data_IF_762349296222
#
_entry.id   IF_762349296222
#
_cell.length_a   1.000
_cell.length_b   1.000
_cell.length_c   1.000
_cell.angle_alpha   90.00
_cell.angle_beta   90.00
_cell.angle_gamma   90.00
#
_symmetry.space_group_name_H-M   'P 1'
#
loop_
_entity.id
_entity.type
_entity.pdbx_description
1 polymer ?
#
# COMPACT_ATOMS: atom_id res chain seq x y z
N UNK A 1 22.93 36.23 25.62
CA UNK A 1 22.90 35.07 24.19
C UNK A 1 22.94 35.76 23.16
N UNK A 2 23.64 34.92 21.97
CA UNK A 2 23.21 35.49 20.26
C UNK A 2 21.83 35.67 19.97
N UNK A 3 21.89 36.59 18.80
CA UNK A 3 20.78 36.94 18.37
C UNK A 3 20.10 35.29 17.96
N UNK A 4 21.18 35.16 17.18
CA UNK A 4 20.63 33.31 16.82
C UNK A 4 20.47 32.66 17.81
N UNK A 5 20.87 32.53 18.98
CA UNK A 5 20.42 31.73 20.11
C UNK A 5 19.15 32.25 21.02
N UNK A 6 18.98 33.24 20.72
CA UNK A 6 17.37 34.17 21.23
C UNK A 6 16.44 33.38 20.68
N UNK A 7 16.72 33.31 19.08
CA UNK A 7 15.77 32.97 18.00
C UNK A 7 15.63 30.93 18.05
N UNK A 8 16.40 31.03 18.58
CA UNK A 8 16.53 29.09 18.64
C UNK A 8 15.43 29.11 19.89
N UNK A 9 15.77 29.77 20.88
CA UNK A 9 14.84 29.38 21.70
C UNK A 9 13.35 29.57 21.71
N UNK A 10 13.50 30.82 20.97
CA UNK A 10 11.86 31.12 20.35
C UNK A 10 11.08 30.22 20.08
N UNK A 11 11.50 29.23 19.16
CA UNK A 11 11.60 28.55 18.40
C UNK A 11 10.97 27.11 19.12
N UNK A 12 11.13 27.11 19.96
CA UNK A 12 10.98 25.85 21.03
C UNK A 12 9.82 26.52 22.49
N UNK A 13 9.83 27.59 22.60
CA UNK A 13 8.73 28.51 23.68
C UNK A 13 7.78 28.98 23.61
N UNK A 14 7.65 29.21 22.37
CA UNK A 14 6.91 29.95 21.43
C UNK A 14 6.21 29.29 20.41
N UNK A 15 6.29 27.87 20.07
CA UNK A 15 6.33 26.70 19.23
C UNK A 15 4.50 26.90 18.83
N UNK A 16 3.40 26.93 19.57
CA UNK A 16 2.03 27.09 19.42
C UNK A 16 1.96 28.43 18.97
N UNK A 17 2.48 29.37 19.40
CA UNK A 17 2.11 30.96 18.46
C UNK A 17 2.74 30.72 16.99
N UNK A 18 3.98 30.32 17.06
CA UNK A 18 4.09 30.11 15.20
C UNK A 18 3.61 28.80 14.79
N UNK A 19 3.03 28.09 15.25
CA UNK A 19 2.27 26.82 14.34
C UNK A 19 0.87 27.57 14.20
N UNK A 20 0.24 28.47 15.25
CA UNK A 20 -1.12 29.21 14.52
C UNK A 20 -0.70 30.05 13.72
N UNK A 21 0.42 30.96 13.64
CA UNK A 21 0.49 31.55 12.72
C UNK A 21 0.69 31.37 11.15
N UNK A 22 1.29 29.95 11.36
CA UNK A 22 1.78 29.27 10.03
C UNK A 22 0.59 28.54 8.99
N UNK A 23 -0.02 27.79 10.14
CA UNK A 23 -1.55 27.09 9.75
C UNK A 23 -2.49 28.27 8.94
N UNK A 24 -2.87 29.60 10.38
CA UNK A 24 -3.55 30.82 9.18
C UNK A 24 -3.00 31.15 8.03
N UNK A 25 -1.83 31.87 7.62
CA UNK A 25 -1.24 32.34 6.51
C UNK A 25 -1.51 31.27 5.70
N UNK A 26 -1.01 29.56 5.68
CA UNK A 26 -1.35 28.77 5.00
C UNK A 26 -2.90 28.72 4.55
N UNK A 27 -3.97 28.64 5.66
CA UNK A 27 -4.74 28.38 4.51
C UNK A 27 -5.76 29.88 4.01
N UNK A 28 -5.11 31.26 4.53
CA UNK A 28 -5.57 32.45 4.03
C UNK A 28 -4.91 32.37 2.31
N UNK A 29 -3.07 31.89 2.08
CA UNK A 29 -3.10 31.83 1.09
C UNK A 29 -3.64 30.60 0.08
N UNK A 30 -3.90 29.66 0.51
CA UNK A 30 -4.51 28.45 -0.29
C UNK A 30 -6.00 28.80 -0.47
N UNK A 31 -6.66 29.91 0.27
CA UNK A 31 -8.37 30.37 0.41
C UNK A 31 -8.88 28.98 1.02
N UNK A 32 -8.51 28.18 1.55
CA UNK A 32 -9.08 26.96 2.37
C UNK A 32 -9.76 27.57 3.46
N UNK A 33 -10.68 26.62 3.84
CA UNK A 33 -11.65 25.90 5.18
C UNK A 33 -11.47 24.94 5.35
N UNK A 34 -10.73 24.75 6.78
CA UNK A 34 -10.68 23.31 7.54
C UNK A 34 -12.04 23.19 8.53
N UNK A 35 -12.16 21.87 8.75
CA UNK A 35 -12.52 21.37 10.20
C UNK A 35 -11.93 21.94 11.03
N UNK A 36 -12.41 22.43 12.57
CA UNK A 36 -11.84 22.63 13.82
C UNK A 36 -10.94 21.48 14.19
N UNK A 37 -11.09 20.57 13.60
CA UNK A 37 -10.33 19.02 14.06
C UNK A 37 -9.05 18.52 13.03
N UNK A 38 -9.48 19.17 12.20
CA UNK A 38 -8.06 18.92 11.20
C UNK A 38 -7.00 20.39 11.49
N UNK A 39 -7.77 21.84 11.73
CA UNK A 39 -7.24 22.64 12.31
C UNK A 39 -5.94 22.44 13.19
N UNK A 40 -6.82 21.82 14.29
CA UNK A 40 -5.98 21.54 15.62
C UNK A 40 -4.87 20.43 15.73
N UNK A 41 -4.97 19.49 14.57
CA UNK A 41 -3.91 18.71 13.95
C UNK A 41 -2.98 19.12 13.22
N UNK A 42 -3.36 19.96 12.30
CA UNK A 42 -2.32 20.93 11.84
C UNK A 42 -1.82 22.16 12.78
N UNK A 43 -2.23 22.55 13.98
CA UNK A 43 -1.18 22.89 14.67
C UNK A 43 -0.49 22.22 15.45
N UNK A 44 -0.92 20.92 15.72
CA UNK A 44 -0.06 19.90 16.61
C UNK A 44 1.32 19.44 15.42
N UNK A 45 1.04 19.35 14.23
CA UNK A 45 1.94 19.09 13.48
C UNK A 45 2.70 20.03 12.92
N UNK A 46 2.83 21.40 12.99
CA UNK A 46 3.38 22.76 12.70
C UNK A 46 4.50 22.58 14.40
N UNK A 47 3.60 22.73 15.62
CA UNK A 47 4.45 22.82 17.18
C UNK A 47 5.64 21.92 16.88
N UNK A 48 4.84 20.00 16.56
CA UNK A 48 6.37 19.50 16.31
C UNK A 48 7.57 19.95 15.56
N UNK A 49 7.36 20.69 14.21
CA UNK A 49 7.87 21.33 13.09
C UNK A 49 8.28 21.89 13.83
N UNK A 50 8.33 23.05 14.59
CA UNK A 50 9.15 24.29 15.30
C UNK A 50 10.61 23.94 15.95
N UNK A 51 9.73 22.78 17.22
CA UNK A 51 10.57 22.30 17.48
C UNK A 51 12.17 21.24 16.50
N UNK A 52 11.45 20.43 15.98
CA UNK A 52 13.08 20.42 15.28
C UNK A 52 13.41 21.71 14.55
N UNK A 53 12.98 22.48 14.55
CA UNK A 53 13.52 23.66 13.94
C UNK A 53 14.84 24.52 14.78
N UNK A 54 14.05 24.03 15.72
CA UNK A 54 14.39 25.05 17.49
C UNK A 54 16.34 23.73 17.66
N UNK A 55 15.85 22.21 17.70
CA UNK A 55 17.01 21.42 17.90
C UNK A 55 17.97 21.35 17.01
N UNK A 56 17.41 21.27 15.85
CA UNK A 56 18.76 21.56 14.22
C UNK A 56 18.86 22.71 14.62
N UNK A 57 18.37 23.84 15.34
CA UNK A 57 19.50 25.10 15.02
C UNK A 57 20.12 25.39 16.57
N UNK A 58 19.62 24.77 17.15
CA UNK A 58 21.01 24.62 18.75
C UNK A 58 21.89 23.49 18.55
N UNK A 59 22.02 22.87 17.80
CA UNK A 59 23.06 21.30 17.36
C UNK A 59 24.17 22.08 16.55
N UNK A 60 23.72 22.63 15.86
CA UNK A 60 24.29 23.19 14.26
C UNK A 60 24.99 22.07 13.49
N UNK A 61 24.31 20.85 13.52
CA UNK A 61 24.84 19.75 12.89
C UNK A 61 24.17 19.53 11.56
N UNK A 62 24.96 18.86 10.79
CA UNK A 62 24.85 18.98 9.19
C UNK A 62 23.56 18.28 9.09
N UNK A 63 22.90 17.95 8.01
CA UNK A 63 21.44 16.82 7.82
C UNK A 63 20.35 17.67 8.91
N UNK A 64 18.85 16.55 8.79
CA UNK A 64 17.58 16.84 9.20
C UNK A 64 17.67 15.71 10.84
N UNK A 65 17.10 16.14 11.69
CA UNK A 65 16.98 15.19 12.84
C UNK A 65 16.64 13.83 12.49
N UNK A 66 16.98 12.62 13.04
CA UNK A 66 16.55 11.65 12.62
C UNK A 66 14.36 11.23 13.00
N UNK A 67 14.52 12.11 13.56
CA UNK A 67 12.92 12.33 14.39
C UNK A 67 12.25 12.96 13.18
N UNK A 68 12.41 13.65 12.31
CA UNK A 68 12.05 14.14 11.33
C UNK A 68 11.54 13.48 10.50
N UNK A 69 12.47 12.39 9.99
CA UNK A 69 12.34 11.76 9.22
C UNK A 69 11.35 10.70 9.52
N UNK A 70 11.31 9.76 10.74
CA UNK A 70 10.21 9.21 11.35
C UNK A 70 9.02 9.67 11.76
N UNK A 71 8.64 10.77 11.57
CA UNK A 71 8.36 12.27 11.74
C UNK A 71 7.14 12.35 10.53
N UNK A 72 8.15 12.45 9.60
CA UNK A 72 7.15 12.56 8.04
C UNK A 72 6.67 11.21 7.57
N UNK A 73 7.53 9.51 8.24
CA UNK A 73 7.25 8.29 7.74
C UNK A 73 5.36 8.07 8.13
N UNK A 74 5.58 8.71 9.48
CA UNK A 74 4.41 8.60 10.38
C UNK A 74 2.59 9.10 9.77
N UNK A 75 3.06 10.33 9.28
CA UNK A 75 2.37 11.21 8.25
C UNK A 75 2.00 10.84 7.03
N UNK A 76 2.95 9.37 6.18
CA UNK A 76 2.34 9.10 5.29
C UNK A 76 1.13 7.92 5.39
N UNK A 77 1.91 7.40 6.52
CA UNK A 77 1.15 6.45 6.88
C UNK A 77 -0.65 6.88 7.21
N UNK A 78 -0.58 7.69 7.74
CA UNK A 78 -2.12 8.05 8.78
C UNK A 78 -3.01 8.46 7.36
N UNK A 79 -2.56 9.00 6.32
CA UNK A 79 -3.22 9.94 4.99
C UNK A 79 -3.09 8.18 4.05
N UNK A 80 -2.48 6.93 4.28
CA UNK A 80 -2.65 5.90 3.52
C UNK A 80 -4.03 5.35 4.46
N UNK A 81 -3.62 5.52 5.60
CA UNK A 81 -5.15 4.47 6.06
C UNK A 81 -6.44 5.72 6.45
N UNK A 82 -5.96 6.51 5.89
CA UNK A 82 -7.44 8.03 5.22
C UNK A 82 -7.48 7.79 4.23
N UNK A 83 -7.25 6.80 3.37
CA UNK A 83 -7.31 6.48 2.18
C UNK A 83 -6.96 8.02 1.09
N UNK A 84 -6.06 8.49 1.53
CA UNK A 84 -5.94 10.24 0.99
C UNK A 84 -5.29 9.84 -0.29
N UNK A 85 -4.95 11.48 -0.94
CA UNK A 85 -4.10 10.94 -1.85
C UNK A 85 -2.61 12.39 -1.48
N UNK A 86 -1.59 11.77 -2.13
CA UNK A 86 -0.16 12.31 -1.84
C UNK A 86 -0.26 13.72 -2.13
N UNK A 87 -1.11 13.92 -3.26
CA UNK A 87 -1.33 14.89 -4.12
C UNK A 87 -1.84 16.08 -2.90
N UNK A 88 -2.81 15.99 -1.94
CA UNK A 88 -3.23 16.59 -1.48
C UNK A 88 -2.28 17.48 -0.15
N UNK A 89 -1.14 16.58 0.03
CA UNK A 89 0.11 17.36 0.45
C UNK A 89 1.21 17.93 -0.18
N UNK A 90 1.50 17.83 -1.46
CA UNK A 90 1.89 18.25 -2.53
C UNK A 90 1.90 19.65 -2.55
N UNK A 91 0.41 20.07 -3.26
CA UNK A 91 0.00 21.17 -3.29
C UNK A 91 0.09 22.39 -2.17
N UNK A 92 0.25 21.89 -0.62
CA UNK A 92 0.49 22.52 0.14
C UNK A 92 1.73 22.94 0.57
N UNK A 93 2.57 22.53 -0.06
CA UNK A 93 3.87 22.68 0.09
C UNK A 93 4.68 23.92 -0.42
N UNK A 94 4.49 24.07 -1.76
CA UNK A 94 4.62 25.83 -1.75
C UNK A 94 4.50 26.65 -0.82
N UNK A 95 3.02 26.67 -0.88
CA UNK A 95 2.44 27.78 0.20
C UNK A 95 3.06 27.83 1.66
N UNK A 96 3.30 26.64 1.70
CA UNK A 96 3.83 26.80 3.24
C UNK A 96 5.17 27.25 3.46
N UNK A 97 6.27 26.67 2.64
CA UNK A 97 7.24 27.38 2.10
C UNK A 97 7.52 28.88 2.17
N UNK A 98 6.56 29.75 1.05
CA UNK A 98 6.02 31.10 1.53
C UNK A 98 6.13 31.36 2.59
N UNK A 99 5.34 30.86 3.60
CA UNK A 99 4.77 31.24 4.70
C UNK A 99 6.31 31.13 5.54
N UNK A 100 7.21 30.16 5.27
CA UNK A 100 8.07 30.02 6.45
C UNK A 100 9.19 31.27 5.87
N UNK A 101 9.27 31.44 4.65
CA UNK A 101 10.11 32.82 4.41
C UNK A 101 9.54 33.85 4.98
N UNK A 102 8.66 34.16 4.83
CA UNK A 102 7.64 35.24 5.86
C UNK A 102 8.31 35.42 6.94
N UNK A 103 7.98 34.38 7.97
CA UNK A 103 8.24 33.94 9.15
C UNK A 103 9.80 34.63 9.37
N UNK A 104 10.26 33.55 8.38
CA UNK A 104 12.47 34.08 8.80
C UNK A 104 12.86 35.76 8.38
N UNK A 105 11.77 35.89 7.54
CA UNK A 105 11.92 37.58 7.54
C UNK A 105 11.70 38.55 8.73
N UNK A 106 10.11 38.30 9.06
CA UNK A 106 9.86 38.59 10.26
C UNK A 106 10.59 38.33 11.66
N UNK A 107 11.25 37.27 11.82
CA UNK A 107 11.62 36.84 13.18
C UNK A 107 13.52 37.62 12.93
N UNK A 108 13.97 37.64 11.52
CA UNK A 108 15.07 38.23 11.59
C UNK A 108 14.82 39.88 11.53
N UNK A 109 14.10 39.87 11.61
CA UNK A 109 14.01 41.77 12.14
C UNK A 109 13.62 41.83 13.18
N UNK A 110 12.72 40.85 14.20
CA UNK A 110 12.63 40.83 15.41
C UNK A 110 13.75 41.18 15.97
N UNK A 111 14.19 40.07 16.16
CA UNK A 111 15.98 39.62 16.89
C UNK A 111 17.12 40.04 16.31
N UNK A 112 17.10 41.04 15.43
CA UNK A 112 18.07 41.87 14.37
C UNK A 112 19.40 40.75 14.20
N UNK A 113 18.88 39.22 12.90
CA UNK A 113 19.77 38.92 12.58
C UNK A 113 20.70 39.56 11.86
N UNK A 114 22.31 38.83 11.68
CA UNK A 114 22.49 39.27 10.45
C UNK A 114 21.65 38.37 8.98
N UNK A 115 22.19 39.32 8.34
CA UNK A 115 21.79 38.59 6.60
C UNK A 115 22.55 37.02 6.56
N UNK A 116 23.53 36.86 7.00
CA UNK A 116 24.45 35.32 7.56
C UNK A 116 23.35 34.50 8.05
N UNK A 117 23.12 35.02 8.88
CA UNK A 117 21.86 34.30 9.88
C UNK A 117 21.03 33.98 9.48
N UNK A 118 20.27 35.31 9.11
CA UNK A 118 18.93 34.65 8.08
C UNK A 118 18.42 33.86 7.39
N UNK A 119 19.72 34.04 6.12
CA UNK A 119 20.19 32.57 4.97
C UNK A 119 20.49 31.59 5.68
N UNK A 120 21.58 31.46 6.65
CA UNK A 120 21.48 30.16 7.57
C UNK A 120 19.90 29.33 8.61
N UNK A 121 18.94 30.25 8.67
CA UNK A 121 18.14 29.58 9.26
C UNK A 121 16.91 29.38 8.00
N UNK A 122 17.04 30.60 7.10
CA UNK A 122 16.21 29.83 6.23
C UNK A 122 17.02 28.78 5.30
N UNK A 123 18.00 28.15 4.96
CA UNK A 123 18.03 27.59 4.51
C UNK A 123 18.16 25.74 5.29
N UNK A 124 18.25 26.01 6.85
CA UNK A 124 17.95 24.82 7.63
C UNK A 124 16.86 24.18 7.36
N UNK A 125 15.49 25.71 7.18
CA UNK A 125 14.20 25.26 7.40
C UNK A 125 13.96 24.51 5.71
N UNK A 126 14.31 25.26 4.82
CA UNK A 126 13.95 24.52 3.65
C UNK A 126 14.46 22.71 3.24
N UNK A 127 15.78 22.89 4.06
CA UNK A 127 15.98 21.34 3.90
C UNK A 127 15.33 20.58 4.67
N UNK A 128 14.64 20.75 6.19
CA UNK A 128 13.68 20.20 7.20
C UNK A 128 12.51 20.02 5.82
N UNK A 129 12.29 21.08 5.43
CA UNK A 129 10.81 21.10 4.42
C UNK A 129 11.06 19.61 3.33
N UNK A 130 12.18 19.98 2.92
CA UNK A 130 12.66 19.15 1.54
C UNK A 130 12.72 17.87 1.89
N UNK A 131 13.45 17.50 3.03
CA UNK A 131 13.52 15.71 3.44
C UNK A 131 11.87 15.14 4.24
N UNK A 132 11.43 16.16 5.04
CA UNK A 132 10.12 15.81 5.23
C UNK A 132 8.96 15.46 4.09
N UNK A 133 9.04 16.58 3.13
CA UNK A 133 8.17 16.27 1.92
C UNK A 133 8.32 14.70 1.20
N UNK A 134 10.12 14.91 0.61
CA UNK A 134 10.72 13.85 0.41
C UNK A 134 10.40 12.37 0.92
N UNK A 135 10.72 11.89 1.88
CA UNK A 135 10.17 11.09 2.92
C UNK A 135 8.73 10.44 3.17
N UNK A 136 8.18 11.58 3.17
CA UNK A 136 6.40 11.61 3.24
C UNK A 136 5.77 10.90 2.39
N UNK A 137 6.55 11.64 0.51
CA UNK A 137 6.46 10.70 -0.94
C UNK A 137 6.60 9.25 -0.50
N UNK A 138 8.23 9.42 -0.45
CA UNK A 138 8.66 7.59 -1.09
C UNK A 138 8.01 6.76 0.41
N UNK A 139 7.68 6.90 1.45
CA UNK A 139 7.02 6.40 2.50
C UNK A 139 5.67 6.22 1.96
N UNK A 140 4.92 7.39 1.66
CA UNK A 140 3.55 6.97 1.18
C UNK A 140 3.43 6.02 -0.23
N UNK A 141 4.21 6.24 -1.26
CA UNK A 141 4.20 4.79 -2.56
C UNK A 141 4.64 3.60 -1.99
N UNK A 142 5.77 3.66 -1.15
CA UNK A 142 5.87 1.96 -0.74
C UNK A 142 4.77 1.48 -0.07
N UNK A 143 4.05 2.29 0.83
CA UNK A 143 2.63 1.64 2.00
C UNK A 143 2.11 1.84 0.95
N UNK A 144 1.55 2.71 -0.12
CA UNK A 144 0.66 1.84 -0.65
C UNK A 144 0.71 1.11 -1.75
N UNK A 145 1.81 0.64 -2.50
CA UNK A 145 2.20 -0.70 -3.11
C UNK A 145 1.82 -1.54 -2.08
N UNK A 146 2.58 -1.60 -0.78
CA UNK A 146 2.33 -2.69 -0.15
C UNK A 146 1.13 -2.96 0.40
N UNK A 147 -0.07 -1.89 0.14
CA UNK A 147 -1.36 -2.37 0.83
C UNK A 147 -1.90 -3.10 -0.50
N UNK A 148 -1.52 -2.35 -1.74
CA UNK A 148 -2.45 -2.68 -3.03
C UNK A 148 -2.35 -4.34 -3.22
N UNK A 149 -0.92 -4.47 -3.00
CA UNK A 149 -0.15 -6.38 -3.15
C UNK A 149 -1.04 -7.05 -2.12
N UNK A 150 -0.80 -6.68 -0.98
CA UNK A 150 -1.57 -7.27 0.05
C UNK A 150 -3.24 -7.61 -0.09
N UNK A 151 -3.49 -6.46 -0.52
CA UNK A 151 -5.59 -6.72 -0.82
C UNK A 151 -5.41 -7.61 -2.10
N UNK A 152 -4.19 -7.37 -3.32
CA UNK A 152 -4.31 -8.41 -4.17
C UNK A 152 -3.93 -9.85 -3.99
N UNK A 153 -3.39 -10.35 -2.89
CA UNK A 153 -3.06 -11.27 -2.24
C UNK A 153 -4.34 -12.31 -1.44
N UNK A 154 -4.74 -11.58 -1.09
CA UNK A 154 -6.24 -11.62 -0.02
C UNK A 154 -7.24 -11.75 -1.06
N UNK A 155 -7.54 -11.28 -1.95
CA UNK A 155 -8.28 -11.47 -3.35
C UNK A 155 -7.79 -12.99 -3.83
N UNK A 156 -6.53 -13.50 -4.56
CA UNK A 156 -6.46 -14.54 -4.75
C UNK A 156 -6.37 -15.75 -4.04
N UNK A 157 -6.34 -15.40 -2.30
CA UNK A 157 -6.82 -16.31 -1.98
C UNK A 157 -8.33 -16.67 -1.38
N UNK A 158 -9.17 -15.74 -1.18
CA UNK A 158 -10.75 -15.95 -1.39
C UNK A 158 -11.39 -16.31 -2.53
N UNK A 159 -10.54 -15.92 -3.66
CA UNK A 159 -10.89 -16.14 -4.76
C UNK A 159 -11.25 -18.23 -5.66
N UNK A 160 -10.44 -19.06 -4.69
CA UNK A 160 -10.04 -19.84 -4.98
C UNK A 160 -10.37 -20.92 -3.72
N UNK A 161 -11.16 -21.13 -2.00
CA UNK A 161 -10.57 -21.63 -1.43
C UNK A 161 -10.82 -23.36 -1.80
N UNK A 162 -9.93 -23.88 -0.91
CA UNK A 162 -10.14 -25.23 -1.15
C UNK A 162 -11.24 -25.70 -0.05
N UNK A 163 -12.65 -26.23 -0.65
CA UNK A 163 -13.85 -26.53 0.49
C UNK A 163 -13.71 -28.24 0.57
N UNK A 164 -13.96 -28.43 1.79
CA UNK A 164 -13.63 -29.83 2.23
C UNK A 164 -15.38 -30.23 2.24
N UNK A 165 -16.11 -31.10 1.38
CA UNK A 165 -17.47 -31.22 1.56
C UNK A 165 -17.57 -33.27 1.53
N UNK A 166 -16.88 -33.86 1.30
CA UNK A 166 -17.05 -35.15 2.17
C UNK A 166 -15.41 -35.70 2.31
N UNK A 167 -15.44 -36.74 3.57
CA UNK A 167 -14.12 -37.43 3.88
C UNK A 167 -13.78 -37.85 2.75
N UNK A 168 -12.28 -37.52 2.66
CA UNK A 168 -11.58 -37.43 1.48
C UNK A 168 -11.62 -37.23 0.24
N UNK A 169 -12.42 -35.47 0.00
CA UNK A 169 -13.39 -34.97 -0.99
C UNK A 169 -13.13 -33.65 -0.80
N UNK A 170 -12.48 -32.89 -1.89
CA UNK A 170 -12.95 -31.24 -2.00
C UNK A 170 -13.03 -30.40 -2.63
N UNK A 171 -14.18 -29.51 -3.18
CA UNK A 171 -14.05 -28.87 -4.26
C UNK A 171 -12.59 -27.30 -4.15
N UNK A 172 -12.73 -27.35 -4.77
CA UNK A 172 -11.62 -25.90 -5.40
C UNK A 172 -12.56 -25.05 -6.36
N UNK A 173 -13.81 -24.30 -6.04
CA UNK A 173 -13.95 -23.42 -7.11
C UNK A 173 -13.01 -22.43 -8.24
N UNK A 174 -13.38 -22.21 -9.25
CA UNK A 174 -11.95 -21.46 -9.70
C UNK A 174 -13.22 -20.42 -10.57
N UNK A 175 -13.00 -18.85 -10.10
CA UNK A 175 -13.96 -17.89 -10.50
C UNK A 175 -12.98 -16.73 -11.47
N UNK A 176 -13.47 -16.26 -12.54
CA UNK A 176 -13.01 -14.92 -13.12
C UNK A 176 -12.44 -15.60 -14.36
N UNK A 177 -10.67 -15.35 -14.66
CA UNK A 177 -10.57 -15.32 -15.59
C UNK A 177 -9.34 -16.07 -14.76
N UNK A 178 -8.83 -17.20 -16.00
CA UNK A 178 -7.79 -18.23 -15.04
C UNK A 178 -6.57 -17.54 -16.38
N UNK A 179 -5.18 -17.13 -15.55
CA UNK A 179 -4.33 -16.98 -16.30
C UNK A 179 -3.31 -17.65 -15.86
N UNK A 180 -1.87 -17.43 -16.92
CA UNK A 180 -0.65 -17.85 -16.06
C UNK A 180 -0.24 -17.96 -14.89
N UNK A 181 -0.53 -16.30 -14.40
CA UNK A 181 0.19 -16.17 -12.88
C UNK A 181 -0.98 -16.78 -12.00
N UNK A 182 -2.53 -17.30 -12.26
CA UNK A 182 -3.05 -17.69 -11.31
C UNK A 182 -2.97 -19.67 -11.85
N UNK A 183 -2.32 -19.93 -12.50
CA UNK A 183 -1.96 -21.31 -12.76
C UNK A 183 -1.11 -21.47 -11.94
N UNK A 184 0.11 -20.88 -11.90
CA UNK A 184 1.08 -21.17 -11.04
C UNK A 184 1.09 -20.86 -9.90
N UNK A 185 -0.02 -19.79 -9.33
CA UNK A 185 -0.23 -19.90 -7.92
C UNK A 185 -0.92 -21.23 -7.31
N UNK A 186 -2.15 -21.56 -8.42
CA UNK A 186 -2.22 -22.77 -7.93
C UNK A 186 -1.48 -24.00 -7.60
N UNK A 187 -0.43 -23.85 -8.63
CA UNK A 187 0.57 -25.14 -8.04
C UNK A 187 1.54 -25.12 -7.12
N UNK A 188 1.70 -23.71 -6.84
CA UNK A 188 2.63 -23.04 -5.55
C UNK A 188 2.25 -23.17 -4.44
N UNK A 189 1.16 -22.90 -3.89
CA UNK A 189 -0.25 -22.12 -3.22
C UNK A 189 -1.41 -23.33 -2.65
N UNK A 190 -1.46 -23.79 -3.88
CA UNK A 190 -2.92 -24.70 -3.88
C UNK A 190 -2.61 -26.07 -3.35
N UNK A 191 -1.80 -26.53 -4.04
CA UNK A 191 -1.57 -27.87 -4.51
C UNK A 191 -0.74 -28.53 -3.22
N UNK A 192 0.15 -27.59 -2.23
CA UNK A 192 0.76 -27.76 -1.33
C UNK A 192 -0.13 -28.20 -0.23
N UNK A 193 -1.57 -27.19 -0.38
CA UNK A 193 -2.64 -27.14 0.91
C UNK A 193 -3.62 -28.65 0.80
N UNK A 194 -3.59 -29.13 -0.60
CA UNK A 194 -4.57 -29.93 -1.02
C UNK A 194 -3.51 -31.41 -0.49
N UNK A 195 -2.39 -31.27 -0.54
CA UNK A 195 -1.45 -32.50 0.14
C UNK A 195 -1.93 -32.38 1.70
N UNK A 196 -2.06 -31.89 2.46
CA UNK A 196 -2.07 -31.55 3.94
C UNK A 196 -3.68 -32.11 3.93
N UNK A 197 -4.62 -31.86 3.45
CA UNK A 197 -5.82 -32.36 3.70
C UNK A 197 -6.26 -34.02 3.52
N UNK A 198 -5.31 -34.40 3.00
CA UNK A 198 -4.97 -36.22 3.12
C UNK A 198 -6.19 -36.46 1.91
N UNK A 199 -6.79 -36.11 0.83
CA UNK A 199 -7.75 -36.24 -0.10
C UNK A 199 -7.61 -37.31 -1.30
N UNK A 200 -8.51 -38.14 -1.32
CA UNK A 200 -8.53 -39.17 -2.21
C UNK A 200 -9.14 -38.34 -3.93
N UNK A 201 -10.12 -37.35 -3.78
CA UNK A 201 -10.30 -36.73 -5.10
C UNK A 201 -10.31 -35.02 -4.88
N UNK A 202 -9.76 -34.21 -5.62
CA UNK A 202 -10.46 -32.53 -5.87
C UNK A 202 -10.75 -32.95 -6.61
N UNK A 203 -12.08 -31.93 -6.89
CA UNK A 203 -12.87 -31.35 -7.71
C UNK A 203 -12.70 -30.07 -7.84
N UNK A 204 -12.54 -30.04 -9.29
CA UNK A 204 -11.94 -28.08 -9.58
C UNK A 204 -13.50 -28.17 -10.20
N UNK A 205 -14.19 -26.22 -10.01
CA UNK A 205 -15.09 -26.26 -10.43
C UNK A 205 -14.86 -25.33 -11.40
N UNK A 206 -15.04 -25.15 -13.03
CA UNK A 206 -14.83 -24.18 -14.08
C UNK A 206 -16.19 -23.26 -14.19
N UNK A 207 -17.20 -23.59 -13.49
CA UNK A 207 -18.35 -22.78 -13.88
C UNK A 207 -18.32 -21.53 -13.56
N UNK A 208 -17.76 -21.04 -12.68
CA UNK A 208 -17.33 -19.59 -12.24
C UNK A 208 -16.22 -18.73 -13.25
N UNK A 209 -16.08 -19.95 -14.41
CA UNK A 209 -14.89 -19.27 -15.72
C UNK A 209 -15.32 -18.80 -16.90
N UNK A 210 -14.80 -17.63 -17.46
CA UNK A 210 -15.40 -17.07 -18.35
C UNK A 210 -14.55 -17.05 -19.53
N UNK A 211 -13.15 -17.18 -19.19
CA UNK A 211 -12.34 -17.41 -20.87
C UNK A 211 -10.65 -17.78 -20.37
N UNK A 212 -10.44 -18.61 -21.03
CA UNK A 212 -9.00 -19.12 -20.42
C UNK A 212 -8.20 -19.43 -21.83
N UNK A 213 -6.85 -19.35 -22.18
CA UNK A 213 -6.14 -19.68 -23.44
C UNK A 213 -5.68 -20.96 -23.62
N UNK A 214 -5.02 -21.17 -24.17
CA UNK A 214 -4.31 -22.44 -24.58
C UNK A 214 -2.73 -22.91 -23.70
N UNK A 215 -2.48 -22.13 -23.43
CA UNK A 215 -1.24 -21.64 -22.52
C UNK A 215 -1.59 -22.01 -21.45
N UNK A 216 -2.80 -21.63 -20.71
CA UNK A 216 -3.26 -22.02 -19.36
C UNK A 216 -3.55 -23.48 -19.20
N UNK A 217 -4.47 -23.70 -20.58
CA UNK A 217 -5.09 -25.25 -20.39
C UNK A 217 -3.88 -26.15 -20.12
N UNK A 218 -3.22 -26.18 -20.45
CA UNK A 218 -1.49 -26.55 -20.72
C UNK A 218 -0.88 -26.78 -19.05
N UNK A 219 -1.08 -25.94 -18.61
CA UNK A 219 -0.88 -25.77 -17.08
C UNK A 219 -1.79 -26.03 -16.27
N UNK A 220 -3.16 -26.18 -16.40
CA UNK A 220 -3.93 -26.92 -15.39
C UNK A 220 -3.68 -28.53 -15.69
N UNK A 221 -3.35 -28.62 -17.01
CA UNK A 221 -3.36 -30.26 -17.03
C UNK A 221 -2.09 -30.56 -16.19
N UNK A 222 -1.06 -30.09 -16.28
CA UNK A 222 0.31 -29.80 -15.21
C UNK A 222 -0.14 -30.43 -14.32
N UNK A 223 -1.18 -29.24 -13.43
CA UNK A 223 -0.99 -29.80 -11.95
C UNK A 223 -2.22 -30.55 -11.80
N UNK A 224 -3.06 -31.01 -12.79
CA UNK A 224 -3.73 -32.60 -12.31
C UNK A 224 -2.42 -33.43 -12.60
N UNK A 225 -1.50 -33.57 -13.35
CA UNK A 225 -0.42 -34.22 -13.37
C UNK A 225 0.45 -34.30 -11.95
N UNK A 226 0.43 -33.58 -11.43
CA UNK A 226 1.43 -33.43 -10.15
C UNK A 226 -0.10 -33.98 -8.98
N UNK A 227 -0.94 -33.80 -9.14
CA UNK A 227 -2.05 -33.72 -8.15
C UNK A 227 -1.78 -35.69 -7.76
N UNK A 228 -2.36 -36.33 -9.59
CA UNK A 228 -2.16 -37.28 -9.53
C UNK A 228 -0.97 -38.33 -8.89
N UNK A 229 0.37 -37.53 -9.70
CA UNK A 229 1.20 -38.55 -8.61
C UNK A 229 1.92 -38.38 -7.26
N UNK A 230 1.04 -37.36 -6.46
CA UNK A 230 0.63 -37.29 -5.87
C UNK A 230 -0.41 -38.23 -4.53
N UNK A 231 -1.51 -38.93 -5.70
CA UNK A 231 -2.46 -40.14 -4.90
C UNK A 231 -3.75 -39.43 -5.06
N UNK A 232 -3.93 -38.18 -5.27
CA UNK A 232 -5.26 -37.42 -5.42
C UNK A 232 -5.79 -37.32 -6.99
N UNK A 233 -6.74 -37.88 -6.80
CA UNK A 233 -7.45 -38.02 -8.00
C UNK A 233 -8.61 -36.71 -8.65
N UNK A 234 -7.96 -35.98 -9.49
CA UNK A 234 -8.53 -34.43 -10.19
C UNK A 234 -9.66 -35.12 -10.75
N UNK A 235 -10.75 -34.40 -10.18
CA UNK A 235 -12.66 -33.95 -10.97
C UNK A 235 -12.21 -32.73 -11.93
N UNK A 236 -13.00 -32.71 -12.76
CA UNK A 236 -13.72 -31.50 -13.47
C UNK A 236 -14.87 -31.20 -13.61
N UNK A 237 -15.03 -29.77 -13.02
CA UNK A 237 -17.10 -29.91 -13.08
C UNK A 237 -17.00 -28.36 -14.61
N UNK A 238 -18.11 -27.82 -14.40
CA UNK A 238 -18.72 -26.64 -15.06
C UNK A 238 -17.62 -26.18 -15.94
N UNK A 239 -16.85 -26.96 -17.12
CA UNK A 239 -16.45 -26.71 -18.18
C UNK A 239 -17.67 -26.37 -19.48
N UNK A 240 -17.84 -25.06 -19.53
CA UNK A 240 -18.93 -24.94 -21.13
C UNK A 240 -17.67 -25.10 -22.70
N UNK A 241 -18.62 -25.40 -23.62
CA UNK A 241 -18.02 -25.82 -24.97
C UNK A 241 -17.01 -24.93 -25.54
N UNK A 242 -17.17 -23.48 -24.94
CA UNK A 242 -15.53 -22.55 -25.00
C UNK A 242 -14.33 -23.47 -24.34
N UNK A 243 -14.72 -23.13 -23.67
CA UNK A 243 -13.13 -24.14 -22.53
C UNK A 243 -12.86 -25.37 -22.58
N UNK A 244 -13.53 -26.00 -23.31
CA UNK A 244 -13.71 -27.63 -23.44
C UNK A 244 -12.87 -27.49 -24.53
N UNK A 245 -12.95 -26.94 -25.82
CA UNK A 245 -12.10 -26.57 -26.94
C UNK A 245 -11.06 -25.92 -26.77
N UNK A 246 -10.71 -25.02 -25.76
CA UNK A 246 -9.54 -24.50 -25.65
C UNK A 246 -8.80 -25.83 -24.86
N UNK A 247 -9.46 -26.47 -24.14
CA UNK A 247 -8.40 -27.47 -23.59
C UNK A 247 -7.81 -28.58 -24.36
N UNK A 248 -8.84 -28.99 -25.38
CA UNK A 248 -8.60 -29.67 -26.23
C UNK A 248 -7.04 -29.31 -26.70
N UNK A 249 -7.74 -27.69 -27.34
CA UNK A 249 -6.05 -27.55 -28.25
C UNK A 249 -5.04 -27.20 -27.37
N UNK A 250 -4.91 -26.96 -26.19
CA UNK A 250 -3.97 -26.63 -25.02
C UNK A 250 -3.53 -27.75 -25.01
N UNK A 251 -3.77 -29.18 -25.29
CA UNK A 251 -2.88 -30.52 -25.44
C UNK A 251 -3.91 -31.86 -24.12
N UNK A 252 -5.16 -31.46 -23.64
CA UNK A 252 -5.40 -32.11 -22.39
C UNK A 252 -5.25 -33.48 -23.15
N UNK A 253 -4.99 -34.67 -22.66
CA UNK A 253 -5.30 -35.69 -22.82
C UNK A 253 -6.37 -36.52 -22.41
N UNK A 254 -7.61 -37.02 -23.36
CA UNK A 254 -8.67 -36.76 -22.91
C UNK A 254 -8.93 -38.80 -22.11
N UNK A 255 -8.06 -39.63 -22.70
CA UNK A 255 -7.93 -41.03 -22.16
C UNK A 255 -8.33 -40.42 -20.51
N UNK A 256 -7.88 -40.02 -19.66
CA UNK A 256 -7.55 -39.96 -18.37
C UNK A 256 -8.56 -38.49 -17.67
N UNK A 257 -9.29 -37.97 -18.24
CA UNK A 257 -9.96 -36.90 -17.62
C UNK A 257 -11.55 -37.17 -17.09
N UNK A 258 -11.54 -37.06 -16.39
CA UNK A 258 -12.83 -37.14 -15.09
C UNK A 258 -13.37 -36.11 -15.23
N UNK A 259 -14.62 -35.90 -16.18
CA UNK A 259 -15.34 -34.72 -16.37
C UNK A 259 -16.99 -34.57 -15.77
N UNK A 260 -17.47 -33.98 -15.41
CA UNK A 260 -19.10 -33.64 -15.78
C UNK A 260 -19.59 -32.15 -15.11
N UNK A 261 -21.05 -32.38 -15.28
CA UNK A 261 -21.53 -30.86 -15.75
C UNK A 261 -21.49 -30.14 -14.78
N UNK A 262 -21.33 -30.92 -13.48
CA UNK A 262 -21.61 -29.93 -12.17
C UNK A 262 -20.84 -30.33 -10.68
N UNK A 263 -20.64 -29.54 -10.07
CA UNK A 263 -20.14 -30.20 -9.01
C UNK A 263 -20.82 -31.52 -8.05
N UNK A 264 -22.61 -31.05 -8.16
CA UNK A 264 -23.73 -32.22 -7.86
C UNK A 264 -23.30 -33.54 -8.75
N UNK A 265 -23.22 -33.99 -9.94
CA UNK A 265 -22.92 -35.00 -10.27
C UNK A 265 -21.76 -35.38 -10.32
N UNK A 266 -20.64 -34.89 -10.27
CA UNK A 266 -19.35 -35.62 -9.75
C UNK A 266 -19.67 -36.55 -8.45
N UNK A 267 -20.15 -35.50 -7.20
CA UNK A 267 -20.63 -36.15 -6.12
C UNK A 267 -21.71 -37.15 -5.71
N UNK A 268 -22.37 -37.08 -6.63
CA UNK A 268 -23.16 -38.72 -6.60
C UNK A 268 -22.67 -39.64 -7.60
N UNK A 269 -21.65 -39.40 -8.08
CA UNK A 269 -20.74 -40.34 -8.83
C UNK A 269 -19.84 -41.03 -8.05
N UNK A 270 -19.31 -40.34 -6.98
CA UNK A 270 -18.31 -41.16 -6.45
C UNK A 270 -18.16 -41.32 -5.33
#
# INVERSE_FOLDING_TARGET
>A
MSSLSNLTNHFKEDALLLAEQVVENVLNKLQLTISTEEHNTAISMYMTFMSFIGDTLESGEKGVPTALIEWSKLNAEAIVVAEGNISDIIVRYPPTREVFAELVEELSSQFELSLRDSLYVFTRINEMLDISLDETVIAYERLTEKYKKDMQKEVDELSSPIVPVREGIAVLPLMGKIDSNRADYLLEKVVPKVQQLNLDYLIVDFSGISTMDELTAHHIHQIGSVLRLLGIDLITTGINPTLALTSVKGGLDMENVKAYSSVKQALETI
#
